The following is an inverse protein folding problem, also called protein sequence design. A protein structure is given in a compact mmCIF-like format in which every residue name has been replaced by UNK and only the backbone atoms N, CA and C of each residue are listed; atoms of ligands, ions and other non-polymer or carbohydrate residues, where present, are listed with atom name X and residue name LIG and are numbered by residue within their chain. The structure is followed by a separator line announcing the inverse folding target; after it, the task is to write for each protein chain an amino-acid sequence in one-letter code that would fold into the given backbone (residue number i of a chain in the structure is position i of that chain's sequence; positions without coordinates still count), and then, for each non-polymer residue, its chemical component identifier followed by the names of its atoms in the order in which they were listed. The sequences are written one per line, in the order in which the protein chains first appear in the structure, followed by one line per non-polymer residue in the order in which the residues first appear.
data_IF_103632013493
#
_entry.id   IF_103632013493
#
_cell.length_a   1.000
_cell.length_b   1.000
_cell.length_c   1.000
_cell.angle_alpha   90.00
_cell.angle_beta   90.00
_cell.angle_gamma   90.00
#
_symmetry.space_group_name_H-M   'P 1'
#
loop_
_entity.id
_entity.type
_entity.pdbx_description
1 polymer ?
#
# COMPACT_ATOMS: atom_id res chain seq x y z
N UNK A 1 -29.51 -45.80 56.67
CA UNK A 1 -29.54 -44.29 57.62
C UNK A 1 -28.37 -43.96 55.90
N UNK A 2 -29.16 -43.53 55.36
CA UNK A 2 -29.49 -41.72 55.48
C UNK A 2 -28.06 -40.86 55.32
N UNK A 3 -27.76 -40.41 54.41
CA UNK A 3 -28.30 -39.06 53.32
C UNK A 3 -28.25 -39.42 51.71
N UNK A 4 -28.90 -38.48 51.24
CA UNK A 4 -28.78 -37.57 49.96
C UNK A 4 -28.57 -36.13 50.70
N UNK A 5 -27.54 -35.53 49.35
CA UNK A 5 -27.54 -33.89 49.00
C UNK A 5 -26.81 -33.83 47.96
N UNK A 6 -27.42 -33.53 46.92
CA UNK A 6 -27.98 -32.00 46.06
C UNK A 6 -26.93 -31.28 45.01
N UNK A 7 -27.42 -31.26 44.05
CA UNK A 7 -27.27 -30.36 42.77
C UNK A 7 -25.70 -29.58 42.85
N UNK A 8 -25.15 -29.12 42.21
CA UNK A 8 -25.00 -28.29 41.24
C UNK A 8 -24.36 -28.22 39.55
N UNK A 9 -25.06 -27.55 39.29
CA UNK A 9 -25.01 -27.04 37.54
C UNK A 9 -23.60 -26.13 37.14
N UNK A 10 -23.65 -26.49 35.81
CA UNK A 10 -23.26 -25.08 35.01
C UNK A 10 -21.71 -24.59 35.22
N UNK A 11 -20.72 -24.59 34.41
CA UNK A 11 -19.46 -24.03 34.43
C UNK A 11 -18.79 -24.34 33.27
N UNK A 12 -19.69 -24.26 32.10
CA UNK A 12 -19.00 -24.08 30.93
C UNK A 12 -18.09 -22.84 31.05
N UNK A 13 -16.68 -23.37 31.14
CA UNK A 13 -15.38 -22.01 31.35
C UNK A 13 -15.56 -22.04 29.91
N UNK A 14 -16.28 -20.99 29.35
CA UNK A 14 -16.09 -20.20 28.14
C UNK A 14 -14.60 -19.61 28.04
N UNK A 15 -13.81 -19.96 28.25
CA UNK A 15 -12.02 -19.07 28.12
C UNK A 15 -12.13 -18.83 26.51
N UNK A 16 -12.49 -17.21 26.43
CA UNK A 16 -12.73 -16.79 25.05
C UNK A 16 -11.09 -17.07 24.01
N UNK A 17 -11.91 -17.66 23.17
CA UNK A 17 -11.02 -18.19 21.81
C UNK A 17 -10.67 -16.78 21.56
N UNK A 18 -9.39 -16.25 21.74
CA UNK A 18 -8.47 -15.22 21.62
C UNK A 18 -8.03 -15.89 20.40
N UNK A 19 -8.43 -15.44 19.12
CA UNK A 19 -7.95 -15.78 17.68
C UNK A 19 -6.47 -15.36 17.70
N UNK A 20 -5.91 -16.52 17.94
CA UNK A 20 -4.53 -16.50 17.37
C UNK A 20 -4.32 -15.80 16.40
N UNK A 21 -3.71 -14.81 15.30
CA UNK A 21 -3.23 -14.47 14.63
C UNK A 21 -2.21 -15.64 13.51
N UNK A 22 -2.85 -16.96 12.91
CA UNK A 22 -1.95 -17.95 12.88
C UNK A 22 -0.81 -17.23 12.06
N UNK A 23 0.21 -17.53 12.35
CA UNK A 23 2.05 -17.16 12.09
C UNK A 23 1.81 -17.85 10.72
N UNK A 24 1.58 -17.38 9.48
CA UNK A 24 2.03 -18.30 8.11
C UNK A 24 3.10 -19.34 8.26
N UNK A 25 2.75 -20.44 7.86
CA UNK A 25 4.05 -21.60 8.39
C UNK A 25 5.27 -21.04 7.39
N UNK A 26 6.12 -21.64 7.43
CA UNK A 26 7.35 -21.36 6.88
C UNK A 26 7.49 -21.50 5.40
N UNK A 27 6.40 -23.08 5.20
CA UNK A 27 6.51 -23.34 3.43
C UNK A 27 5.02 -22.19 3.04
N UNK A 28 4.14 -21.41 4.05
CA UNK A 28 3.06 -20.42 3.08
C UNK A 28 4.64 -19.29 2.88
N UNK A 29 5.30 -18.83 3.78
CA UNK A 29 6.21 -17.65 3.39
C UNK A 29 7.11 -18.11 2.32
N UNK A 30 7.72 -19.40 1.96
CA UNK A 30 8.45 -19.14 0.68
C UNK A 30 7.37 -19.63 -0.44
N UNK A 31 6.15 -20.18 -0.31
CA UNK A 31 5.41 -19.90 -1.71
C UNK A 31 4.76 -18.57 -2.07
N UNK A 32 4.40 -17.99 -1.00
CA UNK A 32 4.44 -16.19 -1.51
C UNK A 32 5.70 -15.64 -1.79
N UNK A 33 6.95 -15.80 -1.66
CA UNK A 33 8.01 -15.46 -2.07
C UNK A 33 8.55 -16.00 -3.56
N UNK A 34 8.09 -17.18 -3.51
CA UNK A 34 8.24 -17.64 -4.98
C UNK A 34 6.77 -17.42 -5.96
N UNK A 35 5.36 -16.95 -5.75
CA UNK A 35 4.74 -16.12 -6.47
C UNK A 35 5.41 -14.82 -7.02
N UNK A 36 5.45 -14.50 -8.23
CA UNK A 36 5.01 -13.17 -8.62
C UNK A 36 4.64 -12.04 -8.41
N UNK A 37 5.12 -10.82 -8.38
CA UNK A 37 4.32 -9.87 -7.80
C UNK A 37 2.71 -9.79 -8.60
N UNK A 38 2.64 -10.44 -10.04
CA UNK A 38 1.56 -10.24 -10.38
C UNK A 38 0.31 -11.16 -10.22
N UNK A 39 0.69 -12.17 -9.63
CA UNK A 39 -0.37 -13.31 -9.22
C UNK A 39 -0.50 -13.05 -7.99
N UNK A 40 0.55 -12.72 -7.02
CA UNK A 40 0.08 -12.01 -5.78
C UNK A 40 -0.98 -10.80 -5.61
N UNK A 41 -0.90 -9.69 -6.60
CA UNK A 41 -1.68 -8.99 -7.05
C UNK A 41 -3.04 -9.05 -7.26
N UNK A 42 -2.92 -10.18 -8.03
CA UNK A 42 -4.45 -10.80 -8.38
C UNK A 42 -5.04 -11.43 -7.60
N UNK A 43 -4.61 -12.73 -6.30
CA UNK A 43 -4.68 -12.94 -5.17
C UNK A 43 -5.37 -12.06 -4.24
N UNK A 44 -4.94 -11.39 -3.92
CA UNK A 44 -4.88 -10.16 -3.04
C UNK A 44 -6.51 -9.09 -3.12
N UNK A 45 -6.34 -9.10 -4.61
CA UNK A 45 -7.28 -8.25 -5.28
C UNK A 45 -8.50 -9.34 -4.73
N UNK A 46 -8.59 -10.48 -5.01
CA UNK A 46 -10.11 -11.35 -5.31
C UNK A 46 -10.48 -11.55 -3.58
N UNK A 47 -9.32 -11.63 -2.27
CA UNK A 47 -9.88 -11.48 -1.39
C UNK A 47 -10.16 -10.50 -0.59
N UNK A 48 -9.67 -9.63 -0.92
CA UNK A 48 -10.57 -8.22 -0.25
C UNK A 48 -11.33 -7.17 -1.15
N UNK A 49 -12.10 -8.16 -2.30
CA UNK A 49 -12.85 -7.43 -2.86
C UNK A 49 -14.12 -7.07 -2.10
N UNK A 50 -14.50 -5.78 -2.01
CA UNK A 50 -15.98 -5.80 -1.49
C UNK A 50 -16.00 -5.77 0.18
N UNK A 51 -14.52 -6.12 0.75
CA UNK A 51 -14.47 -6.62 2.58
C UNK A 51 -13.56 -5.29 2.81
N UNK A 52 -12.95 -3.94 2.15
CA UNK A 52 -12.46 -2.90 2.46
C UNK A 52 -13.06 -2.16 2.63
N UNK A 53 -13.32 -1.88 4.22
CA UNK A 53 -13.88 -0.46 4.35
C UNK A 53 -12.89 0.98 4.16
N UNK A 54 -13.60 1.86 3.32
CA UNK A 54 -12.81 3.07 3.39
C UNK A 54 -12.93 4.13 4.49
N UNK A 55 -12.04 4.23 5.14
CA UNK A 55 -12.27 5.10 5.90
C UNK A 55 -13.58 6.80 5.93
N UNK A 56 -14.34 7.29 6.45
CA UNK A 56 -14.74 8.35 6.51
C UNK A 56 -13.84 9.88 6.05
N UNK A 57 -12.97 9.72 6.89
CA UNK A 57 -12.09 10.99 7.05
C UNK A 57 -10.54 10.56 6.57
N UNK A 58 -9.76 10.97 5.63
CA UNK A 58 -8.25 10.77 4.88
C UNK A 58 -7.25 11.08 6.37
N UNK A 59 -7.60 12.29 6.88
CA UNK A 59 -6.95 12.63 8.08
C UNK A 59 -5.81 13.97 7.27
N UNK A 60 -5.81 14.15 6.22
CA UNK A 60 -5.44 15.10 5.69
C UNK A 60 -6.10 16.29 4.67
N UNK A 61 -7.43 16.32 5.70
CA UNK A 61 -8.61 17.06 4.64
C UNK A 61 -8.24 18.71 4.75
N UNK A 62 -7.27 18.95 5.81
CA UNK A 62 -6.31 20.79 5.77
C UNK A 62 -6.04 21.39 4.37
N UNK A 63 -5.10 20.33 3.67
CA UNK A 63 -4.49 20.42 2.61
C UNK A 63 -5.38 20.41 1.71
N UNK A 64 -6.72 20.24 1.17
CA UNK A 64 -7.49 20.21 0.43
C UNK A 64 -7.81 21.69 0.00
N UNK A 65 -7.69 22.91 1.00
CA UNK A 65 -7.63 23.81 0.76
C UNK A 65 -6.40 24.85 0.21
N UNK A 66 -5.06 23.97 0.18
CA UNK A 66 -4.28 24.44 -0.56
C UNK A 66 -3.89 24.27 -1.27
N UNK A 67 -4.66 23.19 -1.82
CA UNK A 67 -4.71 22.25 -3.02
C UNK A 67 -5.56 22.52 -4.57
N UNK A 68 -6.66 23.38 -3.79
CA UNK A 68 -7.56 24.08 -5.02
C UNK A 68 -6.59 25.40 -5.56
N UNK A 69 -5.87 26.10 -5.47
CA UNK A 69 -5.01 26.86 -5.98
C UNK A 69 -3.85 26.14 -6.64
N UNK A 70 -3.92 25.73 -7.81
CA UNK A 70 -2.48 25.19 -8.52
C UNK A 70 -1.55 25.94 -8.39
N UNK A 71 -1.71 27.30 -8.33
CA UNK A 71 -0.42 28.03 -8.66
C UNK A 71 0.44 27.57 -7.52
N UNK A 72 0.06 27.41 -6.73
CA UNK A 72 0.94 26.54 -5.31
C UNK A 72 2.26 25.71 -5.75
N UNK A 73 1.52 24.63 -6.77
CA UNK A 73 2.20 23.59 -7.39
C UNK A 73 3.20 23.92 -8.52
N UNK A 74 2.13 24.86 -9.85
CA UNK A 74 2.87 25.61 -10.62
C UNK A 74 4.08 26.57 -10.40
N UNK A 75 3.89 27.03 -9.34
CA UNK A 75 5.34 27.85 -8.85
C UNK A 75 6.60 27.18 -9.42
N UNK A 76 7.18 26.47 -8.69
CA UNK A 76 8.36 25.66 -9.38
C UNK A 76 8.65 25.31 -10.86
N UNK A 77 7.30 24.75 -11.75
CA UNK A 77 7.28 25.04 -13.25
C UNK A 77 7.57 26.47 -13.76
N UNK A 78 6.76 27.58 -13.33
CA UNK A 78 6.65 28.82 -13.69
C UNK A 78 8.31 29.53 -12.99
N UNK A 79 8.74 28.86 -12.11
CA UNK A 79 10.32 29.48 -11.53
C UNK A 79 11.23 29.41 -12.83
N UNK A 80 11.03 28.93 -14.08
CA UNK A 80 11.81 28.42 -15.35
C UNK A 80 12.86 27.33 -14.94
N UNK A 81 13.37 26.67 -13.86
CA UNK A 81 13.77 25.93 -13.49
C UNK A 81 14.31 24.77 -14.67
N UNK A 82 12.47 24.57 -14.59
CA UNK A 82 11.82 23.20 -15.24
C UNK A 82 12.33 23.49 -16.79
N UNK A 83 12.54 24.50 -17.37
CA UNK A 83 12.17 24.90 -18.79
C UNK A 83 13.50 25.01 -18.93
N UNK A 84 14.73 25.18 -18.44
CA UNK A 84 15.82 25.63 -18.37
C UNK A 84 16.56 23.90 -18.42
N UNK A 85 15.86 23.28 -17.49
CA UNK A 85 16.73 21.78 -17.08
C UNK A 85 16.66 20.70 -18.75
N UNK A 86 14.84 21.24 -19.34
CA UNK A 86 14.73 20.75 -20.66
C UNK A 86 15.27 21.06 -21.78
N UNK A 87 15.33 22.26 -21.58
CA UNK A 87 16.38 22.68 -22.75
C UNK A 87 17.85 22.30 -22.73
N UNK A 88 18.30 22.46 -21.58
CA UNK A 88 19.96 21.39 -21.66
C UNK A 88 19.91 20.04 -21.58
N UNK A 89 19.33 19.39 -21.32
CA UNK A 89 18.81 18.19 -22.02
C UNK A 89 18.78 17.72 -23.09
N UNK A 90 17.86 18.64 -23.79
CA UNK A 90 17.54 18.60 -25.49
C UNK A 90 19.05 18.97 -26.13
N UNK A 91 19.50 19.96 -25.83
CA UNK A 91 21.00 20.48 -26.43
C UNK A 91 21.90 19.17 -26.62
N UNK A 92 21.94 18.91 -24.84
CA UNK A 92 23.13 17.81 -24.73
C UNK A 92 22.65 16.54 -25.91
N UNK A 93 21.33 15.99 -25.64
CA UNK A 93 20.96 14.84 -26.77
C UNK A 93 21.47 15.06 -27.98
N UNK A 94 20.91 16.54 -28.30
CA UNK A 94 21.11 17.13 -29.37
C UNK A 94 22.96 16.68 -29.94
N UNK A 95 23.85 16.88 -29.33
CA UNK A 95 25.44 17.17 -29.48
C UNK A 95 25.81 15.65 -29.10
N UNK A 96 25.24 14.98 -28.14
CA UNK A 96 25.65 13.45 -28.33
C UNK A 96 25.13 12.98 -29.79
N UNK A 97 23.93 12.66 -29.92
CA UNK A 97 23.66 12.18 -31.40
C UNK A 97 24.96 12.80 -32.57
N UNK A 98 25.11 14.42 -32.36
CA UNK A 98 25.58 14.78 -33.87
C UNK A 98 27.31 13.99 -33.63
N UNK A 99 28.18 13.98 -32.37
CA UNK A 99 28.76 12.91 -31.89
C UNK A 99 29.37 11.57 -32.68
N UNK A 100 27.63 10.74 -32.35
CA UNK A 100 27.59 9.76 -33.08
C UNK A 100 28.09 9.93 -34.22
N UNK A 101 27.21 10.61 -35.04
CA UNK A 101 27.33 10.43 -36.66
C UNK A 101 28.70 11.03 -36.99
N UNK A 102 29.58 11.94 -36.21
CA UNK A 102 31.28 12.20 -36.87
C UNK A 102 31.77 11.35 -36.49
N UNK A 103 31.59 10.19 -35.90
CA UNK A 103 32.15 9.39 -35.49
C UNK A 103 32.11 7.99 -36.79
N UNK A 104 30.96 8.05 -37.69
CA UNK A 104 30.56 7.20 -38.36
C UNK A 104 31.66 7.35 -39.95
#
# INVERSE_FOLDING_TARGET
MEKQIASSQGGESKLGHEKRRDRPSIAEAEAEAAESGRERLKRHRREVAGRVWIPDMWGQEDFLKDWIDSTVFDAAVRSGGITSARAALMDEGRRAAARIQNSC
#
